data_IF_898629178349
#
_entry.id   IF_898629178349
#
_cell.length_a   1.000
_cell.length_b   1.000
_cell.length_c   1.000
_cell.angle_alpha   90.00
_cell.angle_beta   90.00
_cell.angle_gamma   90.00
#
_symmetry.space_group_name_H-M   'P 1'
#
loop_
_entity.id
_entity.type
_entity.pdbx_description
1 polymer ?
#
# COMPACT_ATOMS: atom_id res chain seq x y z
N UNK A 1 15.29 62.90 -41.02
CA UNK A 1 15.04 61.90 -42.05
C UNK A 1 15.35 61.10 -41.55
N UNK A 2 13.77 60.05 -41.40
CA UNK A 2 13.27 59.38 -42.52
C UNK A 2 14.20 57.97 -42.58
N UNK A 3 13.72 57.17 -43.03
CA UNK A 3 12.30 56.24 -42.94
C UNK A 3 12.31 54.86 -42.03
N UNK A 4 10.77 54.93 -41.60
CA UNK A 4 9.85 54.12 -41.21
C UNK A 4 9.79 53.22 -42.12
N UNK A 5 9.77 51.67 -41.98
CA UNK A 5 9.14 50.24 -42.86
C UNK A 5 8.76 49.28 -42.10
N UNK A 6 7.26 50.31 -42.02
CA UNK A 6 6.14 48.53 -41.74
C UNK A 6 5.97 48.08 -42.75
N UNK A 7 5.20 46.48 -41.92
CA UNK A 7 5.42 45.34 -42.73
C UNK A 7 4.04 44.57 -42.19
N UNK A 8 2.67 43.95 -42.92
CA UNK A 8 1.50 44.19 -42.66
C UNK A 8 0.82 43.26 -42.47
N UNK A 9 -0.58 43.73 -41.33
CA UNK A 9 -1.40 42.76 -41.10
C UNK A 9 -1.84 42.01 -42.15
N UNK A 10 -2.53 41.07 -42.13
CA UNK A 10 -3.21 40.31 -42.92
C UNK A 10 -4.37 39.84 -41.62
N UNK A 11 -5.76 41.00 -42.33
CA UNK A 11 -7.23 40.34 -41.82
C UNK A 11 -7.64 40.10 -42.93
N UNK A 12 -8.74 38.82 -42.77
CA UNK A 12 -9.87 37.95 -43.08
C UNK A 12 -10.01 37.46 -41.86
N UNK A 13 -11.63 37.41 -41.46
CA UNK A 13 -13.01 38.24 -42.31
C UNK A 13 -13.60 37.69 -42.24
N UNK A 14 -15.21 37.31 -42.09
CA UNK A 14 -16.05 36.77 -42.62
C UNK A 14 -16.57 35.40 -42.04
N UNK A 15 -17.97 34.75 -40.96
CA UNK A 15 -18.77 36.06 -40.79
C UNK A 15 -19.53 35.57 -39.76
N UNK A 16 -20.45 36.04 -39.06
CA UNK A 16 -21.69 35.63 -38.06
C UNK A 16 -22.87 35.53 -38.60
N UNK A 17 -24.10 35.08 -38.47
CA UNK A 17 -25.38 34.95 -38.39
C UNK A 17 -26.17 33.61 -37.75
N UNK A 18 -26.51 33.61 -36.68
CA UNK A 18 -27.82 34.38 -37.04
C UNK A 18 -29.39 32.82 -37.02
N UNK A 19 -29.85 32.88 -36.09
CA UNK A 19 -31.61 32.34 -35.98
C UNK A 19 -31.50 30.74 -35.68
N UNK A 20 -32.31 30.08 -34.99
CA UNK A 20 -33.63 30.01 -34.70
C UNK A 20 -34.02 30.10 -32.81
N UNK A 21 -35.21 30.51 -32.79
CA UNK A 21 -36.18 30.14 -31.66
C UNK A 21 -37.39 29.34 -31.83
N UNK A 22 -37.32 28.19 -30.65
CA UNK A 22 -38.61 27.77 -30.26
C UNK A 22 -38.33 27.28 -28.77
N UNK A 23 -39.43 28.00 -27.98
CA UNK A 23 -40.65 28.39 -27.72
C UNK A 23 -41.81 26.86 -27.90
N UNK A 24 -41.99 26.49 -26.38
CA UNK A 24 -43.79 26.15 -26.18
C UNK A 24 -44.15 24.59 -26.55
N UNK A 25 -44.15 23.70 -25.41
CA UNK A 25 -45.30 23.17 -24.88
C UNK A 25 -45.14 22.47 -23.74
N UNK A 26 -45.27 22.82 -22.32
CA UNK A 26 -46.74 22.11 -22.40
C UNK A 26 -47.45 21.03 -22.17
N UNK A 27 -47.41 20.12 -21.31
CA UNK A 27 -48.00 18.47 -21.18
C UNK A 27 -48.08 18.19 -19.93
N UNK A 28 -49.11 18.62 -19.38
CA UNK A 28 -50.14 18.87 -18.65
C UNK A 28 -50.23 17.07 -18.34
N UNK A 29 -50.82 16.60 -16.75
CA UNK A 29 -51.08 15.16 -16.46
C UNK A 29 -50.99 14.48 -15.39
N UNK A 30 -51.73 15.25 -14.54
CA UNK A 30 -52.00 14.75 -13.16
C UNK A 30 -51.85 12.82 -12.77
N UNK A 31 -51.54 12.87 -11.52
CA UNK A 31 -52.62 11.63 -10.98
C UNK A 31 -51.68 11.71 -9.44
N UNK A 32 -52.51 12.53 -8.42
CA UNK A 32 -52.34 12.26 -6.82
C UNK A 32 -52.19 10.32 -6.62
N UNK A 33 -51.58 10.44 -5.34
CA UNK A 33 -51.77 10.32 -3.86
C UNK A 33 -51.91 10.85 -3.18
N UNK A 34 -51.85 11.42 -1.96
CA UNK A 34 -51.87 11.89 -0.72
C UNK A 34 -51.24 10.94 -0.11
N UNK A 35 -50.18 11.48 1.37
CA UNK A 35 -50.03 10.39 2.58
C UNK A 35 -49.84 12.05 3.87
N UNK A 36 -50.78 12.54 4.10
CA UNK A 36 -50.60 13.01 5.48
C UNK A 36 -50.17 13.11 6.46
N UNK A 37 -49.34 13.94 7.04
CA UNK A 37 -48.62 13.87 8.72
C UNK A 37 -48.85 15.20 9.21
N UNK A 38 -50.04 15.62 9.55
CA UNK A 38 -50.00 16.56 10.72
C UNK A 38 -48.89 16.49 12.04
N UNK A 39 -48.82 17.62 12.63
CA UNK A 39 -48.74 17.96 13.85
C UNK A 39 -47.80 18.72 14.28
N UNK A 40 -46.87 19.89 14.94
CA UNK A 40 -48.05 20.89 15.65
C UNK A 40 -47.17 21.17 16.51
N UNK A 41 -46.65 22.84 16.51
CA UNK A 41 -46.73 23.92 17.04
C UNK A 41 -45.35 23.81 17.92
N UNK A 42 -44.80 25.03 18.65
CA UNK A 42 -44.92 26.31 19.30
C UNK A 42 -43.72 26.66 19.12
N UNK A 43 -43.36 27.97 18.68
CA UNK A 43 -44.32 29.68 19.39
C UNK A 43 -42.56 30.20 20.00
N UNK A 44 -42.66 31.29 19.86
CA UNK A 44 -41.42 32.18 20.49
C UNK A 44 -41.14 32.25 21.97
N UNK A 45 -40.33 32.60 22.33
CA UNK A 45 -40.14 34.01 23.44
C UNK A 45 -38.18 33.70 23.87
N UNK A 46 -37.87 35.16 23.87
CA UNK A 46 -37.75 36.24 24.82
C UNK A 46 -36.63 35.70 25.53
N UNK A 47 -35.08 36.30 25.18
CA UNK A 47 -34.68 38.15 25.94
C UNK A 47 -34.75 37.60 26.59
N UNK A 48 -33.07 37.74 27.47
CA UNK A 48 -32.76 38.05 28.64
C UNK A 48 -31.08 38.23 28.88
N UNK A 49 -30.22 39.13 29.24
CA UNK A 49 -29.06 39.61 28.99
C UNK A 49 -28.47 39.26 30.89
N UNK A 50 -27.44 39.98 31.41
CA UNK A 50 -26.70 40.03 32.36
C UNK A 50 -26.50 38.66 33.49
N UNK A 51 -25.85 38.70 34.55
CA UNK A 51 -24.29 39.16 34.93
C UNK A 51 -23.61 38.29 35.40
N UNK A 52 -22.41 38.68 35.73
CA UNK A 52 -22.07 38.45 37.43
C UNK A 52 -21.78 36.93 38.27
N UNK A 53 -20.30 36.48 37.96
CA UNK A 53 -19.22 36.38 39.05
C UNK A 53 -20.21 35.24 40.35
N UNK A 54 -19.93 34.43 40.34
CA UNK A 54 -19.36 34.26 42.17
C UNK A 54 -19.04 32.77 42.57
N UNK A 55 -17.55 32.70 42.68
CA UNK A 55 -16.72 31.81 43.27
C UNK A 55 -17.72 31.40 44.57
N UNK A 56 -17.15 29.54 44.38
CA UNK A 56 -17.07 29.07 45.59
C UNK A 56 -17.07 27.54 45.21
N UNK A 57 -15.39 27.01 45.77
CA UNK A 57 -15.12 26.51 47.06
C UNK A 57 -15.97 25.47 47.37
N UNK A 58 -15.85 24.44 47.04
CA UNK A 58 -17.02 23.23 47.80
C UNK A 58 -15.62 22.00 48.07
N UNK A 59 -14.97 22.14 48.92
CA UNK A 59 -13.99 20.48 49.54
C UNK A 59 -14.91 19.53 49.81
N UNK A 60 -14.78 18.59 48.96
CA UNK A 60 -14.89 16.90 49.21
C UNK A 60 -13.14 16.39 49.42
N UNK A 61 -13.42 16.21 50.94
CA UNK A 61 -12.24 15.61 51.73
C UNK A 61 -13.06 14.02 51.76
N UNK A 62 -12.89 13.28 51.24
CA UNK A 62 -13.02 11.89 51.66
C UNK A 62 -11.39 10.58 51.62
N UNK A 63 -11.89 10.52 53.17
CA UNK A 63 -10.62 9.64 53.41
C UNK A 63 -11.19 8.42 53.07
N UNK A 64 -10.29 7.05 52.45
CA UNK A 64 -10.23 5.81 52.13
C UNK A 64 -9.24 5.16 51.70
N UNK A 65 -8.45 4.33 52.56
CA UNK A 65 -7.63 3.52 51.81
C UNK A 65 -6.86 2.92 51.22
N UNK A 66 -5.91 3.15 52.08
CA UNK A 66 -3.91 2.51 52.09
C UNK A 66 -4.15 1.20 51.83
N UNK A 67 -4.23 0.87 50.13
CA UNK A 67 -3.69 -0.02 49.76
C UNK A 67 -2.30 -0.62 49.20
N UNK A 68 -1.91 -1.14 50.23
CA UNK A 68 -0.11 -1.98 50.00
C UNK A 68 0.39 -2.41 48.67
N UNK A 69 1.42 -1.94 47.99
CA UNK A 69 1.65 -2.60 47.15
C UNK A 69 2.54 -3.71 47.40
N UNK A 70 2.20 -5.01 46.85
CA UNK A 70 2.84 -6.33 46.48
C UNK A 70 3.44 -6.41 46.14
N UNK A 71 4.91 -5.94 46.53
CA UNK A 71 6.45 -6.50 46.20
C UNK A 71 6.27 -8.04 45.20
N UNK A 72 5.72 -7.94 43.95
CA UNK A 72 6.30 -8.95 43.15
C UNK A 72 8.02 -8.89 43.01
N UNK A 73 8.46 -9.84 43.81
CA UNK A 73 10.07 -10.21 43.87
C UNK A 73 9.76 -11.72 42.35
N UNK A 74 10.39 -10.23 41.18
CA UNK A 74 10.70 -11.12 40.16
C UNK A 74 12.14 -11.27 40.09
N UNK A 75 12.18 -12.79 40.74
CA UNK A 75 13.02 -13.79 40.51
C UNK A 75 13.97 -14.07 39.13
N UNK A 76 14.98 -12.77 39.07
CA UNK A 76 15.93 -13.51 38.14
C UNK A 76 16.84 -14.65 38.45
N UNK A 77 15.65 -16.16 37.59
CA UNK A 77 16.66 -17.35 37.36
C UNK A 77 17.60 -17.04 36.19
N UNK A 78 18.88 -17.04 36.73
CA UNK A 78 19.74 -17.33 36.10
C UNK A 78 19.48 -19.06 35.36
N UNK A 79 19.45 -19.01 34.17
CA UNK A 79 19.50 -20.41 33.16
C UNK A 79 20.68 -20.25 32.86
N UNK A 80 22.18 -20.21 32.99
CA UNK A 80 23.25 -20.78 32.83
C UNK A 80 23.88 -21.98 33.02
N UNK A 81 22.45 -22.64 32.26
CA UNK A 81 23.21 -24.26 31.83
C UNK A 81 24.12 -23.98 30.80
N UNK A 82 25.38 -24.48 31.54
CA UNK A 82 26.58 -25.23 30.49
C UNK A 82 26.47 -25.24 29.28
N UNK A 83 26.96 -25.01 27.99
CA UNK A 83 26.72 -26.22 26.71
C UNK A 83 28.32 -26.72 27.43
N UNK A 84 28.17 -28.10 27.89
CA UNK A 84 29.58 -28.74 27.40
C UNK A 84 29.75 -29.01 25.90
N UNK A 85 31.12 -28.41 25.84
CA UNK A 85 31.35 -28.48 24.20
C UNK A 85 31.78 -30.40 24.17
N UNK A 86 30.60 -30.51 23.39
CA UNK A 86 31.65 -32.23 23.05
C UNK A 86 32.37 -31.71 21.50
N UNK A 87 33.66 -31.83 21.56
CA UNK A 87 34.30 -31.98 20.36
C UNK A 87 34.05 -33.64 19.86
N UNK A 88 33.09 -33.53 19.13
CA UNK A 88 32.90 -34.60 17.86
C UNK A 88 33.82 -34.03 16.83
N UNK A 89 34.80 -34.53 16.21
CA UNK A 89 35.58 -34.58 15.59
C UNK A 89 34.49 -35.19 14.15
N UNK A 90 34.84 -34.48 12.85
CA UNK A 90 33.88 -35.00 11.84
C UNK A 90 34.19 -36.55 11.42
N UNK A 91 33.12 -37.09 11.23
CA UNK A 91 33.56 -38.59 10.93
C UNK A 91 33.34 -38.30 9.16
N UNK A 92 34.62 -38.48 9.04
CA UNK A 92 34.99 -38.63 7.72
C UNK A 92 34.02 -40.05 6.79
N UNK A 93 32.72 -40.33 6.49
CA UNK A 93 32.46 -41.49 5.66
C UNK A 93 33.33 -41.91 5.04
N UNK A 94 33.28 -43.28 4.96
CA UNK A 94 34.65 -44.12 4.51
C UNK A 94 33.14 -44.15 3.02
N UNK A 95 34.20 -44.42 1.82
CA UNK A 95 33.57 -43.97 0.48
C UNK A 95 33.50 -45.30 -0.07
N UNK A 96 33.60 -46.54 0.76
CA UNK A 96 33.10 -47.95 0.56
C UNK A 96 31.44 -47.91 0.61
N UNK A 97 31.06 -46.93 1.12
CA UNK A 97 29.29 -47.57 1.04
C UNK A 97 28.07 -46.36 0.07
N UNK A 98 28.73 -46.22 -0.89
CA UNK A 98 28.36 -45.67 -1.87
C UNK A 98 27.82 -46.00 -2.90
N UNK A 99 28.23 -47.33 -3.42
CA UNK A 99 27.94 -48.35 -4.68
C UNK A 99 27.23 -49.39 -4.17
N UNK A 100 26.54 -49.30 -3.23
CA UNK A 100 25.84 -50.71 -2.85
C UNK A 100 24.13 -50.10 -2.74
N UNK A 101 23.70 -48.98 -2.92
CA UNK A 101 22.78 -48.44 -2.93
C UNK A 101 21.70 -48.18 -4.22
N UNK A 102 22.55 -48.56 -5.33
CA UNK A 102 22.34 -48.40 -7.08
C UNK A 102 21.96 -49.32 -7.47
N UNK A 103 22.10 -50.36 -6.62
CA UNK A 103 21.67 -52.38 -7.59
C UNK A 103 20.26 -52.99 -6.53
N UNK A 104 19.72 -52.47 -5.83
CA UNK A 104 18.80 -52.76 -5.34
C UNK A 104 17.45 -52.16 -5.53
N UNK A 105 17.01 -51.21 -6.90
CA UNK A 105 15.90 -50.79 -7.13
C UNK A 105 15.63 -51.28 -8.67
N UNK A 106 16.36 -52.01 -9.44
CA UNK A 106 16.09 -52.46 -10.70
C UNK A 106 15.54 -53.95 -10.93
N UNK A 107 14.65 -54.61 -9.97
CA UNK A 107 14.35 -55.90 -10.60
C UNK A 107 13.26 -55.86 -9.57
N UNK A 108 11.95 -55.36 -10.37
CA UNK A 108 10.42 -55.23 -9.02
C UNK A 108 9.62 -54.86 -10.16
N UNK A 109 10.04 -54.56 -11.72
CA UNK A 109 9.21 -54.34 -12.62
C UNK A 109 9.45 -55.37 -13.80
N UNK A 110 8.82 -56.65 -13.22
CA UNK A 110 8.27 -57.29 -14.22
C UNK A 110 7.26 -58.48 -13.05
N UNK A 111 5.91 -58.38 -13.56
CA UNK A 111 4.98 -59.55 -13.39
C UNK A 111 3.58 -59.37 -13.14
N UNK A 112 2.51 -58.71 -14.17
CA UNK A 112 1.31 -59.04 -14.21
C UNK A 112 0.33 -57.93 -14.11
N UNK A 113 0.35 -57.00 -15.18
CA UNK A 113 -1.18 -56.75 -15.06
C UNK A 113 -1.72 -56.66 -16.71
N UNK A 114 -1.87 -58.09 -17.23
CA UNK A 114 -2.92 -57.90 -18.76
C UNK A 114 -4.01 -57.56 -18.13
N UNK A 115 -4.92 -56.78 -17.72
CA UNK A 115 -6.54 -56.14 -17.63
C UNK A 115 -6.85 -55.12 -18.81
N UNK A 116 -7.59 -55.20 -19.47
CA UNK A 116 -7.89 -54.58 -21.10
C UNK A 116 -8.55 -53.66 -20.42
N UNK A 117 -8.55 -52.46 -21.29
CA UNK A 117 -9.61 -51.62 -21.74
C UNK A 117 -9.73 -50.34 -20.68
N UNK A 118 -8.95 -49.53 -20.10
CA UNK A 118 -8.97 -48.19 -20.02
C UNK A 118 -9.02 -47.19 -20.39
N UNK A 119 -10.00 -46.52 -21.41
CA UNK A 119 -9.87 -45.40 -22.34
C UNK A 119 -9.16 -44.28 -21.30
N UNK A 120 -8.09 -43.94 -21.91
CA UNK A 120 -7.72 -42.07 -21.80
C UNK A 120 -8.63 -41.61 -21.66
N UNK A 121 -8.22 -41.16 -19.74
CA UNK A 121 -8.86 -39.96 -19.10
C UNK A 121 -7.56 -38.97 -18.96
N UNK A 122 -6.77 -39.11 -19.83
CA UNK A 122 -5.08 -38.08 -19.71
C UNK A 122 -5.78 -36.72 -20.71
N UNK A 123 -6.63 -35.87 -20.14
CA UNK A 123 -6.70 -34.40 -20.92
C UNK A 123 -7.75 -33.72 -20.25
N UNK A 124 -7.72 -33.23 -18.63
CA UNK A 124 -8.23 -32.61 -17.91
C UNK A 124 -7.67 -31.81 -17.07
N UNK A 125 -6.28 -32.28 -16.38
CA UNK A 125 -5.07 -31.58 -15.31
C UNK A 125 -4.91 -30.32 -16.02
N UNK A 126 -4.36 -30.03 -17.60
CA UNK A 126 -3.82 -29.19 -18.03
C UNK A 126 -4.62 -27.77 -18.47
N UNK A 127 -6.09 -27.95 -18.20
CA UNK A 127 -6.75 -27.25 -18.49
C UNK A 127 -7.19 -25.82 -17.60
N UNK A 128 -6.55 -25.86 -17.17
CA UNK A 128 -6.19 -24.62 -15.84
C UNK A 128 -5.55 -23.60 -16.02
N UNK A 129 -4.75 -23.45 -17.00
CA UNK A 129 -3.56 -23.01 -17.06
C UNK A 129 -3.74 -21.30 -18.26
N UNK A 130 -5.08 -21.52 -18.42
CA UNK A 130 -5.56 -19.99 -19.71
C UNK A 130 -7.07 -19.85 -18.93
N UNK A 131 -7.05 -19.60 -17.65
CA UNK A 131 -8.05 -18.42 -17.40
C UNK A 131 -7.59 -17.33 -17.81
N UNK A 132 -7.13 -16.42 -18.87
CA UNK A 132 -6.55 -14.91 -18.94
C UNK A 132 -7.94 -14.15 -18.84
N UNK A 133 -9.26 -14.08 -19.08
CA UNK A 133 -10.30 -13.43 -18.77
C UNK A 133 -10.93 -13.92 -17.79
N UNK A 134 -10.72 -14.15 -16.76
CA UNK A 134 -11.69 -14.04 -15.34
C UNK A 134 -12.66 -12.72 -15.61
N UNK A 135 -14.00 -13.57 -15.81
CA UNK A 135 -15.13 -12.55 -15.55
C UNK A 135 -14.89 -11.65 -14.09
N UNK A 136 -15.10 -10.76 -14.43
CA UNK A 136 -14.65 -9.47 -13.49
C UNK A 136 -15.68 -10.08 -11.83
N UNK A 137 -17.00 -10.37 -12.11
CA UNK A 137 -17.83 -11.37 -11.23
C UNK A 137 -17.03 -12.26 -10.65
N UNK A 138 -16.51 -13.28 -11.10
CA UNK A 138 -15.52 -14.59 -11.02
C UNK A 138 -14.64 -13.51 -9.91
N UNK A 139 -13.68 -12.71 -10.52
CA UNK A 139 -12.71 -12.22 -9.73
C UNK A 139 -13.23 -11.51 -8.48
N UNK A 140 -13.79 -10.90 -8.49
CA UNK A 140 -14.78 -10.06 -7.02
C UNK A 140 -14.86 -11.44 -6.62
N UNK A 141 -15.62 -12.44 -6.26
CA UNK A 141 -16.18 -13.58 -5.89
C UNK A 141 -14.87 -14.59 -5.36
N UNK A 142 -14.04 -14.43 -5.98
CA UNK A 142 -12.43 -15.24 -5.42
C UNK A 142 -11.72 -13.79 -4.47
N UNK A 143 -11.79 -12.37 -4.77
CA UNK A 143 -11.52 -11.88 -3.54
C UNK A 143 -12.32 -11.63 -2.57
N UNK A 144 -13.63 -11.55 -2.49
CA UNK A 144 -14.59 -11.91 -0.86
C UNK A 144 -14.03 -13.20 -0.64
N UNK A 145 -13.80 -14.15 -1.30
CA UNK A 145 -13.48 -15.91 -0.51
C UNK A 145 -12.40 -15.41 0.15
N UNK A 146 -11.45 -14.73 -0.68
CA UNK A 146 -10.10 -14.46 0.62
C UNK A 146 -9.89 -13.40 1.01
N UNK A 147 -10.95 -12.27 1.30
CA UNK A 147 -11.18 -11.74 2.55
C UNK A 147 -11.64 -12.30 3.79
N UNK A 148 -13.02 -13.21 3.33
CA UNK A 148 -13.37 -13.94 4.40
C UNK A 148 -12.31 -15.22 5.41
N UNK A 149 -11.59 -15.72 3.84
CA UNK A 149 -10.29 -16.91 4.80
C UNK A 149 -9.28 -16.32 5.11
N UNK A 150 -9.13 -15.06 4.89
CA UNK A 150 -7.35 -14.93 5.34
C UNK A 150 -7.61 -13.47 5.72
N UNK A 151 -7.97 -12.18 5.47
CA UNK A 151 -7.75 -11.20 5.95
C UNK A 151 -8.91 -10.19 7.25
N UNK A 152 -9.86 -11.66 7.04
CA UNK A 152 -11.25 -11.20 8.26
C UNK A 152 -10.81 -10.38 9.24
N UNK A 153 -10.00 -10.94 9.83
CA UNK A 153 -9.26 -10.55 11.43
C UNK A 153 -8.84 -8.93 11.64
N UNK A 154 -7.75 -8.86 10.00
CA UNK A 154 -7.20 -7.80 9.49
C UNK A 154 -8.20 -6.65 9.79
N UNK A 155 -9.18 -7.08 8.65
CA UNK A 155 -10.36 -6.09 8.22
C UNK A 155 -11.18 -5.55 9.53
N UNK A 156 -11.61 -6.57 10.26
CA UNK A 156 -12.38 -6.70 11.57
C UNK A 156 -11.95 -5.38 12.58
N UNK A 157 -10.25 -5.53 12.11
CA UNK A 157 -9.31 -4.56 13.03
C UNK A 157 -9.65 -3.30 13.11
N UNK A 158 -9.99 -2.76 11.44
CA UNK A 158 -9.95 -1.29 10.75
C UNK A 158 -11.56 -1.20 10.24
N UNK A 159 -12.50 -1.71 10.84
CA UNK A 159 -13.77 -1.70 10.29
C UNK A 159 -13.89 -2.01 9.13
N UNK A 160 -13.14 -2.07 7.67
CA UNK A 160 -13.20 -1.93 6.69
C UNK A 160 -14.10 -3.32 6.20
N UNK A 161 -15.26 -3.00 5.38
CA UNK A 161 -16.35 -3.67 4.62
C UNK A 161 -15.42 -4.58 3.30
N UNK A 162 -16.29 -5.66 3.45
CA UNK A 162 -15.82 -6.29 2.24
C UNK A 162 -16.13 -5.32 0.72
N UNK A 163 -17.34 -4.55 0.94
CA UNK A 163 -18.22 -4.08 0.12
C UNK A 163 -16.74 -3.19 -0.21
N UNK A 164 -16.00 -2.19 0.99
CA UNK A 164 -15.30 -0.82 0.76
C UNK A 164 -14.04 -1.36 -0.33
N UNK A 165 -13.75 -3.10 0.07
CA UNK A 165 -12.50 -3.60 -0.55
C UNK A 165 -12.88 -4.03 -1.83
N UNK A 166 -13.71 -4.10 -2.66
CA UNK A 166 -14.41 -4.61 -3.73
C UNK A 166 -14.60 -3.31 -4.67
N UNK A 167 -15.13 -2.13 -3.85
CA UNK A 167 -15.22 -0.62 -4.36
C UNK A 167 -13.78 -0.13 -4.52
N UNK A 168 -12.91 -0.61 -3.86
CA UNK A 168 -11.55 0.10 -3.95
C UNK A 168 -10.51 -0.41 -4.79
N UNK A 169 -10.33 -1.59 -4.77
CA UNK A 169 -9.91 -2.58 -6.45
C UNK A 169 -10.52 -2.50 -7.80
N UNK A 170 -12.37 -1.70 -7.62
CA UNK A 170 -13.08 -1.58 -9.26
C UNK A 170 -12.55 -0.45 -9.27
N UNK A 171 -12.09 0.51 -8.58
CA UNK A 171 -11.62 2.17 -8.48
C UNK A 171 -10.38 1.71 -8.97
N UNK A 172 -9.55 1.42 -8.65
CA UNK A 172 -7.78 0.91 -9.01
C UNK A 172 -7.72 0.43 -10.56
N UNK A 173 -8.68 -0.12 -10.89
CA UNK A 173 -9.04 -0.87 -12.09
C UNK A 173 -8.13 -2.20 -12.28
N UNK A 174 -8.61 -2.96 -10.72
CA UNK A 174 -7.99 -4.50 -11.04
C UNK A 174 -8.59 -5.01 -12.43
N UNK A 175 -9.71 -4.92 -13.08
CA UNK A 175 -10.00 -5.68 -14.18
C UNK A 175 -9.44 -5.53 -15.19
N UNK A 176 -8.63 -4.61 -15.52
CA UNK A 176 -8.11 -4.02 -17.11
C UNK A 176 -6.61 -4.51 -16.68
N UNK A 177 -5.90 -4.82 -15.16
CA UNK A 177 -5.00 -5.44 -14.67
C UNK A 177 -4.31 -6.39 -15.70
N UNK A 178 -3.29 -6.68 -15.61
CA UNK A 178 -2.58 -8.04 -16.96
C UNK A 178 -2.65 -9.33 -15.95
N UNK A 179 -2.58 -8.99 -14.49
CA UNK A 179 -2.42 -10.59 -13.92
C UNK A 179 -3.81 -9.77 -12.80
N UNK A 180 -4.90 -9.73 -12.81
CA UNK A 180 -5.90 -9.70 -11.93
C UNK A 180 -6.30 -10.49 -10.87
N UNK A 181 -5.77 -11.97 -11.18
CA UNK A 181 -5.86 -12.78 -9.84
C UNK A 181 -5.12 -12.96 -8.69
N UNK A 182 -3.93 -12.11 -8.98
CA UNK A 182 -2.97 -11.78 -8.10
C UNK A 182 -3.60 -11.28 -6.33
N UNK A 183 -4.50 -10.46 -6.87
CA UNK A 183 -4.96 -9.61 -5.56
C UNK A 183 -5.69 -10.03 -4.46
N UNK A 184 -6.41 -11.49 -5.24
CA UNK A 184 -6.70 -12.72 -3.81
C UNK A 184 -5.55 -13.11 -2.77
N UNK A 185 -4.06 -12.80 -3.51
CA UNK A 185 -3.21 -13.31 -2.55
C UNK A 185 -2.57 -12.28 -1.83
N UNK A 186 -2.69 -11.18 -1.86
CA UNK A 186 -2.62 -9.61 -1.43
C UNK A 186 -3.72 -9.12 -0.79
N UNK A 187 -4.61 -9.85 -0.65
CA UNK A 187 -6.14 -9.29 0.09
C UNK A 187 -5.81 -8.44 1.80
N UNK A 188 -4.51 -9.57 2.26
CA UNK A 188 -4.92 -8.51 3.87
C UNK A 188 -4.13 -7.21 3.21
N UNK A 189 -2.83 -6.90 2.88
CA UNK A 189 -2.34 -5.44 2.12
C UNK A 189 -3.73 -5.05 1.61
N UNK A 190 -4.34 -5.16 0.56
CA UNK A 190 -4.98 -4.77 0.08
C UNK A 190 -6.44 -3.88 1.29
N UNK A 191 -6.42 -4.87 2.38
CA UNK A 191 -7.58 -4.37 3.39
C UNK A 191 -6.76 -3.07 4.28
N UNK A 192 -5.21 -3.37 4.40
CA UNK A 192 -4.63 -2.05 5.19
C UNK A 192 -4.57 -0.80 4.49
N UNK A 193 -4.60 -1.01 3.11
CA UNK A 193 -4.44 0.29 1.86
C UNK A 193 -5.88 0.53 1.98
N UNK A 194 -6.99 -0.02 2.12
CA UNK A 194 -7.99 0.77 2.17
C UNK A 194 -8.69 1.57 3.27
N UNK A 195 -7.76 0.91 4.65
CA UNK A 195 -8.36 1.10 6.08
C UNK A 195 -7.67 2.10 6.13
N UNK A 196 -6.18 2.62 5.43
CA UNK A 196 -5.78 4.09 5.34
C UNK A 196 -6.46 5.20 4.72
N UNK A 197 -6.59 4.66 3.44
CA UNK A 197 -7.97 5.70 2.55
C UNK A 197 -9.15 6.28 3.30
N UNK A 198 -9.70 4.95 4.27
CA UNK A 198 -10.65 5.69 4.99
C UNK A 198 -9.73 6.59 6.34
N UNK A 199 -8.32 6.92 6.49
CA UNK A 199 -8.38 7.69 7.49
C UNK A 199 -8.29 6.86 8.81
N UNK A 200 -7.88 5.83 8.68
CA UNK A 200 -7.47 5.42 10.34
C UNK A 200 -6.19 5.20 10.15
N UNK A 201 -5.77 6.25 11.69
CA UNK A 201 -4.50 6.51 12.18
C UNK A 201 -3.29 5.18 12.74
N UNK A 202 -4.65 3.94 13.15
CA UNK A 202 -3.94 2.73 13.87
C UNK A 202 -3.35 1.79 12.11
N UNK A 203 -4.30 1.89 11.26
CA UNK A 203 -3.50 1.15 10.00
C UNK A 203 -1.95 1.88 9.57
N UNK A 204 -2.22 3.18 9.60
CA UNK A 204 -1.02 4.13 9.65
C UNK A 204 0.27 3.70 10.38
N UNK A 205 -0.13 3.39 11.92
CA UNK A 205 1.06 3.19 12.13
C UNK A 205 1.56 2.00 12.21
N UNK A 206 0.36 0.95 12.31
CA UNK A 206 0.84 -0.37 11.73
C UNK A 206 1.65 -0.57 10.51
N UNK A 207 1.51 0.41 9.46
CA UNK A 207 1.84 0.26 8.07
C UNK A 207 3.76 0.51 8.79
N UNK A 208 4.43 1.97 9.17
CA UNK A 208 5.30 2.10 9.72
C UNK A 208 6.06 0.98 10.41
N UNK A 209 5.48 0.31 11.76
CA UNK A 209 5.53 -0.94 12.33
C UNK A 209 6.67 -1.66 11.50
N UNK A 210 5.68 -2.07 10.27
CA UNK A 210 5.88 -3.29 9.43
C UNK A 210 7.06 -2.98 8.72
N UNK A 211 6.82 -1.87 7.79
CA UNK A 211 8.16 -1.44 6.95
C UNK A 211 9.04 -0.57 7.04
N UNK A 212 8.76 0.32 8.09
CA UNK A 212 10.29 1.13 8.27
C UNK A 212 11.26 0.86 8.29
N UNK A 213 11.97 -0.56 8.84
CA UNK A 213 13.16 -1.05 8.91
C UNK A 213 13.00 -1.33 7.62
N UNK A 214 12.26 -2.21 6.74
CA UNK A 214 12.86 -2.73 5.18
C UNK A 214 12.84 -2.19 4.61
N UNK A 215 12.33 -0.39 4.72
CA UNK A 215 12.55 0.88 3.62
C UNK A 215 14.11 1.00 4.02
N UNK A 216 14.00 1.39 5.33
CA UNK A 216 15.52 1.79 5.71
C UNK A 216 16.46 1.15 5.14
N UNK A 217 16.75 -0.04 4.92
CA UNK A 217 17.70 -1.59 4.98
C UNK A 217 17.50 -0.92 3.36
N UNK A 218 16.26 -0.69 2.66
CA UNK A 218 16.89 -0.51 0.92
C UNK A 218 17.38 0.82 0.73
N UNK A 219 17.25 1.81 1.52
CA UNK A 219 17.65 2.90 1.28
C UNK A 219 19.34 2.99 1.59
N UNK A 220 19.76 2.36 2.70
CA UNK A 220 21.19 2.06 2.45
C UNK A 220 22.45 1.61 1.89
N UNK A 221 21.33 1.30 0.72
CA UNK A 221 22.13 0.90 -0.53
C UNK A 221 23.06 2.28 -1.35
N UNK A 222 21.87 2.82 -0.79
CA UNK A 222 22.34 4.68 -1.65
C UNK A 222 22.99 5.53 -0.86
N UNK A 223 22.52 5.83 0.39
CA UNK A 223 23.16 6.53 1.52
C UNK A 223 23.24 5.83 3.13
N UNK A 224 23.66 7.04 3.72
CA UNK A 224 24.36 6.12 5.04
C UNK A 224 22.86 6.03 6.07
N UNK A 225 22.97 5.04 7.06
CA UNK A 225 21.87 4.68 7.63
C UNK A 225 21.06 5.65 8.18
N UNK A 226 22.02 6.44 8.99
CA UNK A 226 20.72 7.70 9.28
C UNK A 226 20.14 8.44 8.45
N UNK A 227 20.34 8.99 7.35
CA UNK A 227 20.03 9.44 5.80
C UNK A 227 19.04 8.94 5.54
N UNK A 228 19.03 7.33 5.61
CA UNK A 228 17.73 6.44 5.12
C UNK A 228 16.71 6.46 6.48
N UNK A 229 17.00 6.64 7.41
CA UNK A 229 15.73 6.75 8.40
C UNK A 229 15.22 7.71 7.87
N UNK A 230 16.10 9.65 7.79
CA UNK A 230 15.26 10.51 7.98
C UNK A 230 14.03 10.67 6.54
N UNK A 231 14.97 9.85 5.74
CA UNK A 231 14.25 10.01 3.79
C UNK A 231 13.15 8.87 3.86
N UNK A 232 12.86 7.53 4.98
CA UNK A 232 12.01 6.73 5.06
C UNK A 232 11.15 7.89 5.81
N UNK A 233 11.24 8.44 6.65
CA UNK A 233 9.92 9.19 7.36
C UNK A 233 9.18 9.90 7.21
N UNK A 234 10.49 10.94 6.27
CA UNK A 234 9.59 12.03 5.06
C UNK A 234 8.66 11.33 3.62
N UNK A 235 9.38 10.03 3.28
CA UNK A 235 8.84 9.52 2.44
C UNK A 235 7.25 9.29 2.57
N UNK A 236 7.23 8.43 3.81
CA UNK A 236 5.91 7.96 4.61
C UNK A 236 5.14 9.13 4.94
N UNK A 237 5.68 10.54 5.64
CA UNK A 237 4.66 11.08 5.53
C UNK A 237 4.22 11.14 4.27
N UNK A 238 5.25 12.22 3.17
CA UNK A 238 4.66 12.49 2.18
C UNK A 238 3.51 11.78 1.26
N UNK A 239 3.58 10.11 1.51
CA UNK A 239 2.41 9.26 1.20
C UNK A 239 1.51 9.71 1.88
N UNK A 240 1.58 9.87 3.14
CA UNK A 240 0.23 9.79 3.71
C UNK A 240 -0.62 11.04 3.46
N UNK A 241 0.60 12.75 3.54
CA UNK A 241 -0.65 13.97 2.41
C UNK A 241 -0.87 13.55 1.25
N UNK A 242 -0.19 12.49 0.42
CA UNK A 242 -0.57 12.08 -0.88
C UNK A 242 -1.58 11.54 -0.61
N UNK A 243 -1.60 10.19 0.00
CA UNK A 243 -3.36 9.27 -0.10
C UNK A 243 -4.01 10.49 0.35
N UNK A 244 -4.07 11.26 1.77
CA UNK A 244 -5.24 12.09 1.99
C UNK A 244 -5.63 12.85 0.95
N UNK A 245 -4.58 14.00 0.03
CA UNK A 245 -5.23 14.47 -0.71
C UNK A 245 -6.23 13.81 -2.22
N UNK A 246 -5.43 12.73 -2.20
CA UNK A 246 -6.28 11.86 -3.64
C UNK A 246 -7.93 11.04 -2.78
N UNK A 247 -7.85 11.25 -1.48
CA UNK A 247 -9.22 10.92 -0.82
C UNK A 247 -9.73 12.13 -0.95
N UNK A 248 -9.96 12.97 -0.83
CA UNK A 248 -10.70 14.46 -0.31
C UNK A 248 -10.82 14.75 -2.45
N UNK A 249 -9.76 14.35 -3.29
CA UNK A 249 -10.21 15.18 -4.74
C UNK A 249 -11.17 14.13 -5.22
N UNK A 250 -12.27 14.61 -4.83
CA UNK A 250 -14.04 14.00 -6.04
C UNK A 250 -13.56 13.65 -7.00
N UNK A 251 -12.97 14.32 -7.86
CA UNK A 251 -12.90 14.72 -9.38
C UNK A 251 -11.17 13.44 -9.61
N UNK A 252 -10.83 12.34 -10.00
CA UNK A 252 -10.85 11.64 -10.50
C UNK A 252 -10.05 12.37 -12.34
N UNK A 253 -9.54 13.35 -11.75
CA UNK A 253 -9.27 14.14 -13.53
C UNK A 253 -8.68 13.54 -14.01
N UNK A 254 -8.99 13.02 -15.38
CA UNK A 254 -8.59 11.96 -16.60
C UNK A 254 -7.77 12.97 -16.86
N UNK A 255 -6.63 13.73 -16.48
CA UNK A 255 -5.62 14.79 -17.23
C UNK A 255 -4.56 14.61 -16.50
N UNK A 256 -3.59 14.46 -16.71
CA UNK A 256 -2.20 14.61 -16.01
C UNK A 256 -1.66 13.19 -15.23
N UNK A 257 -0.50 12.69 -15.02
CA UNK A 257 -0.35 11.94 -14.82
C UNK A 257 0.35 12.22 -13.70
N UNK A 258 -0.63 12.45 -12.87
CA UNK A 258 0.06 13.43 -11.51
C UNK A 258 1.14 11.69 -10.51
N UNK A 259 2.27 12.67 -10.49
CA UNK A 259 3.41 11.81 -10.21
C UNK A 259 2.89 11.18 -8.20
N UNK A 260 2.09 11.91 -8.17
CA UNK A 260 1.78 12.18 -6.49
C UNK A 260 0.76 10.61 -6.61
N UNK A 261 0.75 9.84 -7.06
CA UNK A 261 0.41 8.24 -6.41
C UNK A 261 -0.27 8.06 -5.53
N UNK A 262 -0.86 7.89 -4.93
CA UNK A 262 -1.00 7.69 -3.29
C UNK A 262 -1.23 6.26 -3.18
N UNK A 263 -1.64 5.94 -2.02
CA UNK A 263 -2.19 4.43 -1.47
C UNK A 263 -3.46 3.86 -2.17
N UNK A 264 -4.20 4.98 -2.42
CA UNK A 264 -5.24 4.88 -2.89
C UNK A 264 -5.06 3.75 -4.42
N UNK A 265 -4.07 3.96 -5.01
CA UNK A 265 -3.39 3.38 -6.37
C UNK A 265 -3.27 1.69 -6.09
N UNK A 266 -3.08 1.67 -4.94
CA UNK A 266 -2.61 -0.25 -4.37
C UNK A 266 -3.58 -1.03 -4.72
N UNK A 267 -3.67 -1.73 -5.64
CA UNK A 267 -4.41 -2.83 -5.99
C UNK A 267 -4.20 -4.20 -5.82
N UNK A 268 -3.29 -3.83 -5.35
CA UNK A 268 -2.64 -5.77 -4.82
C UNK A 268 -2.06 -6.73 -5.96
N UNK A 269 -1.67 -5.98 -6.82
CA UNK A 269 -1.18 -7.05 -8.05
C UNK A 269 0.23 -7.07 -7.78
N UNK A 270 1.07 -6.68 -6.79
CA UNK A 270 2.16 -7.22 -5.97
C UNK A 270 2.40 -7.02 -4.40
N UNK A 271 3.04 -7.36 -3.76
CA UNK A 271 2.82 -7.60 -2.24
C UNK A 271 3.04 -5.95 -1.75
N UNK A 272 2.78 -5.32 -1.09
CA UNK A 272 2.22 -3.80 -0.58
C UNK A 272 4.31 -3.56 -0.36
N UNK A 273 4.65 -4.39 0.54
CA UNK A 273 6.23 -4.14 0.77
C UNK A 273 7.04 -3.93 -0.71
N UNK A 274 6.61 -4.42 -1.58
CA UNK A 274 8.05 -4.16 -2.77
C UNK A 274 7.38 -3.21 -3.50
N UNK A 275 5.62 -3.09 -3.82
CA UNK A 275 4.99 -1.89 -3.89
C UNK A 275 6.06 -0.67 -3.50
N UNK A 276 6.17 -0.72 -2.33
CA UNK A 276 6.32 0.84 -1.38
C UNK A 276 8.39 0.92 -2.06
N UNK A 277 8.92 -0.62 -1.88
CA UNK A 277 10.19 -0.33 -1.63
C UNK A 277 10.70 0.14 -3.66
N UNK A 278 9.46 -0.35 -4.23
CA UNK A 278 9.68 0.15 -5.88
C UNK A 278 9.52 1.79 -5.75
N UNK A 279 8.57 2.24 -4.94
CA UNK A 279 8.24 3.33 -5.07
C UNK A 279 9.71 4.57 -4.25
N UNK A 280 9.85 4.08 -3.51
CA UNK A 280 11.10 5.04 -2.35
C UNK A 280 12.68 4.75 -3.44
N UNK A 281 12.28 3.29 -3.93
CA UNK A 281 13.66 3.54 -5.17
C UNK A 281 13.80 4.71 -5.85
N UNK A 282 12.50 4.66 -6.43
CA UNK A 282 12.36 5.77 -7.51
C UNK A 282 12.30 7.25 -7.30
N UNK A 283 12.11 7.35 -6.21
CA UNK A 283 12.07 8.58 -5.77
C UNK A 283 13.65 9.01 -5.38
N UNK A 284 14.06 8.02 -4.62
CA UNK A 284 15.88 8.09 -4.37
C UNK A 284 15.88 8.79 -5.70
N UNK A 285 16.12 7.90 -7.33
CA UNK A 285 16.65 8.27 -8.19
C UNK A 285 16.39 9.25 -8.95
N UNK A 286 15.01 9.97 -8.84
CA UNK A 286 14.60 11.18 -9.02
C UNK A 286 15.48 12.14 -8.61
N UNK A 287 15.95 11.84 -7.22
CA UNK A 287 16.59 13.03 -6.21
C UNK A 287 18.00 13.11 -6.92
N UNK A 288 18.49 14.95 -7.35
CA UNK A 288 19.82 15.25 -7.83
C UNK A 288 20.91 14.56 -6.81
N UNK A 289 21.56 13.74 -7.54
CA UNK A 289 22.65 13.28 -7.21
C UNK A 289 23.77 14.34 -6.87
N UNK A 290 23.92 14.70 -5.69
CA UNK A 290 25.21 15.68 -5.52
C UNK A 290 26.27 15.27 -6.35
N UNK A 291 26.37 16.67 -7.56
CA UNK A 291 27.15 16.13 -8.58
C UNK A 291 28.48 15.25 -7.87
N UNK A 292 29.04 14.66 -8.43
CA UNK A 292 30.48 14.01 -8.16
C UNK A 292 31.49 15.54 -8.33
N UNK A 293 31.49 16.35 -7.52
CA UNK A 293 32.38 17.17 -7.07
C UNK A 293 33.28 16.63 -8.31
N UNK A 294 33.46 17.22 -8.96
CA UNK A 294 34.71 16.68 -10.52
C UNK A 294 35.62 16.44 -9.61
N UNK A 295 36.58 15.14 -8.87
CA UNK A 295 37.56 15.27 -8.17
C UNK A 295 38.45 16.00 -8.36
N UNK A 296 38.90 17.03 -7.52
CA UNK A 296 39.60 18.34 -8.00
C UNK A 296 40.63 18.35 -7.73
N UNK A 297 41.42 17.80 -9.11
CA UNK A 297 42.89 17.10 -9.20
C UNK A 297 43.90 18.00 -8.46
N UNK A 298 44.29 17.86 -7.32
CA UNK A 298 44.39 18.32 -6.40
C UNK A 298 45.98 17.29 -5.28
N UNK A 299 46.50 16.85 -6.40
CA UNK A 299 47.97 16.20 -6.33
C UNK A 299 48.52 15.42 -6.85
N UNK A 300 48.77 15.74 -8.54
CA UNK A 300 49.68 16.16 -9.30
C UNK A 300 51.11 16.22 -8.36
N UNK A 301 51.48 16.14 -7.53
CA UNK A 301 52.62 15.87 -6.60
C UNK A 301 54.01 15.66 -7.02
N UNK A 302 54.74 16.63 -7.19
CA UNK A 302 56.04 15.89 -7.57
C UNK A 302 56.39 15.09 -7.66
N UNK A 303 56.93 14.01 -8.86
CA UNK A 303 57.63 12.88 -8.14
C UNK A 303 59.26 14.00 -8.09
N UNK A 304 59.77 14.01 -6.53
CA UNK A 304 61.22 14.37 -6.89
C UNK A 304 62.17 13.26 -7.19
N UNK A 305 62.88 13.91 -8.03
CA UNK A 305 63.66 12.67 -8.65
C UNK A 305 64.55 13.06 -7.62
N UNK A 306 65.25 11.43 -6.83
CA UNK A 306 66.35 11.28 -6.42
C UNK A 306 67.62 11.28 -7.47
N UNK A 307 68.28 12.25 -7.56
CA UNK A 307 69.41 12.21 -8.17
C UNK A 307 70.65 12.06 -7.01
N UNK A 308 71.34 10.70 -7.33
CA UNK A 308 72.08 9.67 -7.18
C UNK A 308 73.35 10.79 -7.30
N UNK A 309 73.94 11.42 -6.27
CA UNK A 309 75.42 12.18 -6.50
C UNK A 309 76.12 10.83 -6.60
N UNK A 310 77.43 11.20 -7.63
CA UNK A 310 78.66 10.40 -7.71
C UNK A 310 79.70 10.14 -6.92
#
# INVERSE_FOLDING_TARGET
>A
MQSVQEVPEHDAGVSPADTIRAENAEGDGTMTTSSTRLKKHADATKDERLDEEKASRSSNSMTGETTTPTKTKTTCRDLTQGMKKTDQAPQTMPQDQRDNAIQANTVNASIRSKNAGSKRKISKRNRRRNKQFTDPDQLESEIRQAYFSAASWVAMRYSVSVEDLIDHVRAGGLHHAARPSSASQYVEDIVLSVAICQGSEQAWSDLRQVFDLTLTRACTLSMSEHDAMVFVQKFLSDLADATERAVNSDERSDTTIDEDAGLRDYIGLIPLRVWLTNRILATLDEMPRPETRPATDNGRAGRTSLQLVP
#
